data_IF_765300644869
#
_entry.id   IF_765300644869
#
_cell.length_a   1.000
_cell.length_b   1.000
_cell.length_c   1.000
_cell.angle_alpha   90.00
_cell.angle_beta   90.00
_cell.angle_gamma   90.00
#
_symmetry.space_group_name_H-M   'P 1'
#
loop_
_entity.id
_entity.type
_entity.pdbx_description
1 polymer ?
#
# COMPACT_ATOMS: atom_id res chain seq x y z
N UNK A 1 5.35 10.33 18.02
CA UNK A 1 4.50 11.35 17.21
C UNK A 1 5.81 11.41 16.18
N UNK A 2 5.39 10.64 15.13
CA UNK A 2 6.08 11.20 13.94
C UNK A 2 5.96 12.26 13.04
N UNK A 3 6.42 12.83 12.51
CA UNK A 3 6.83 14.28 12.21
C UNK A 3 6.85 14.60 10.49
N UNK A 4 6.87 15.12 9.76
CA UNK A 4 6.80 15.02 8.60
C UNK A 4 8.05 14.51 7.46
N UNK A 5 8.79 15.12 7.93
CA UNK A 5 10.33 14.42 7.43
C UNK A 5 10.48 12.95 7.92
N UNK A 6 9.42 12.60 8.70
CA UNK A 6 9.90 10.97 8.84
C UNK A 6 8.71 9.92 8.39
N UNK A 7 8.00 10.95 7.85
CA UNK A 7 6.60 10.20 7.30
C UNK A 7 6.84 10.34 5.60
N UNK A 8 8.09 11.74 5.18
CA UNK A 8 8.72 11.47 4.05
C UNK A 8 9.62 10.30 3.20
N UNK A 9 10.58 10.44 4.47
CA UNK A 9 11.76 9.62 4.63
C UNK A 9 11.43 8.11 4.00
N UNK A 10 9.96 7.83 5.10
CA UNK A 10 9.85 6.39 4.92
C UNK A 10 8.50 5.69 3.93
N UNK A 11 8.16 6.76 3.07
CA UNK A 11 6.91 7.43 2.76
C UNK A 11 6.73 5.70 1.80
N UNK A 12 7.77 5.18 0.86
CA UNK A 12 8.00 4.39 0.20
C UNK A 12 7.77 2.92 0.83
N UNK A 13 8.91 2.82 1.50
CA UNK A 13 8.38 1.56 2.82
C UNK A 13 7.40 1.55 3.32
N UNK A 14 6.06 2.58 3.53
CA UNK A 14 4.93 2.54 4.20
C UNK A 14 3.75 2.15 2.85
N UNK A 15 4.05 2.59 1.51
CA UNK A 15 3.21 2.29 0.53
C UNK A 15 3.89 0.72 -0.34
N UNK A 16 4.86 0.12 0.22
CA UNK A 16 5.22 -0.71 0.06
C UNK A 16 4.86 -2.27 1.14
N UNK A 17 4.68 -1.54 1.82
CA UNK A 17 4.42 -2.35 3.19
C UNK A 17 5.12 -3.44 3.71
N UNK A 18 6.92 -2.46 3.75
CA UNK A 18 7.80 -2.88 4.06
C UNK A 18 7.84 -2.50 5.69
N UNK A 19 7.47 -1.91 6.92
CA UNK A 19 7.89 -1.26 7.63
C UNK A 19 7.39 -2.67 8.58
N UNK A 20 7.37 -1.92 9.53
CA UNK A 20 6.92 -2.99 11.08
C UNK A 20 5.46 -2.19 11.92
N UNK A 21 4.92 -3.30 12.24
CA UNK A 21 3.53 -3.07 12.86
C UNK A 21 3.27 -1.68 13.41
N UNK A 22 3.91 -1.56 14.24
CA UNK A 22 4.03 0.01 15.15
C UNK A 22 4.40 1.41 14.21
N UNK A 23 5.55 1.30 13.51
CA UNK A 23 6.00 2.21 12.65
C UNK A 23 4.77 2.52 11.43
N UNK A 24 4.20 1.20 11.07
CA UNK A 24 2.77 1.28 10.34
C UNK A 24 1.60 2.35 11.31
N UNK A 25 1.71 2.25 12.31
CA UNK A 25 0.36 2.74 12.92
C UNK A 25 0.72 3.90 13.38
N UNK A 26 2.32 4.47 13.36
CA UNK A 26 2.69 5.77 13.98
C UNK A 26 2.30 6.68 12.52
N UNK A 27 2.97 6.16 11.38
CA UNK A 27 2.79 7.35 10.06
C UNK A 27 1.47 6.89 9.67
N UNK A 28 0.48 6.25 10.15
CA UNK A 28 -0.91 6.12 9.40
C UNK A 28 -1.76 7.46 10.49
N UNK A 29 -1.13 7.45 11.75
CA UNK A 29 -1.25 8.78 12.72
C UNK A 29 -1.06 9.87 12.27
N UNK A 30 0.03 9.84 11.91
CA UNK A 30 0.64 11.17 10.95
C UNK A 30 -0.22 11.60 9.88
N UNK A 31 -0.63 10.51 9.12
CA UNK A 31 -1.39 10.75 7.95
C UNK A 31 -2.90 11.77 8.40
N UNK A 32 -3.33 10.93 9.42
CA UNK A 32 -4.33 11.13 9.89
C UNK A 32 -4.75 12.27 10.17
N UNK A 33 -3.97 12.57 10.96
CA UNK A 33 -3.85 14.20 11.48
C UNK A 33 -3.29 15.61 10.42
N UNK A 34 -2.41 15.55 9.39
CA UNK A 34 -1.49 16.19 8.87
C UNK A 34 -2.13 16.16 7.22
N UNK A 35 -2.45 17.33 6.85
CA UNK A 35 -2.89 17.52 5.51
C UNK A 35 -2.08 17.06 4.34
N UNK A 36 -0.82 18.27 4.77
CA UNK A 36 0.09 18.01 3.18
C UNK A 36 0.93 16.63 3.18
N UNK A 37 1.16 15.50 4.55
CA UNK A 37 1.47 14.29 4.04
C UNK A 37 0.05 13.43 3.46
N UNK A 38 -1.13 13.57 4.11
CA UNK A 38 -2.18 13.03 3.21
C UNK A 38 -2.19 13.02 1.82
N UNK A 39 -1.94 14.41 1.18
CA UNK A 39 -2.10 14.83 0.02
C UNK A 39 -1.06 14.02 -0.96
N UNK A 40 0.55 13.94 -0.03
CA UNK A 40 1.50 13.21 -0.94
C UNK A 40 1.57 11.67 -1.12
N UNK A 41 1.10 11.28 0.42
CA UNK A 41 0.52 10.06 0.13
C UNK A 41 -0.47 9.81 -0.68
N UNK A 42 -1.54 10.28 -0.99
CA UNK A 42 -2.61 9.93 -2.16
C UNK A 42 -1.80 9.99 -3.43
N UNK A 43 -1.11 10.90 -3.63
CA UNK A 43 -0.46 11.23 -4.87
C UNK A 43 0.46 10.35 -5.27
N UNK A 44 1.51 9.85 -4.56
CA UNK A 44 2.97 9.15 -4.77
C UNK A 44 1.80 7.59 -5.28
N UNK A 45 0.48 7.17 -4.03
CA UNK A 45 -0.04 6.32 -4.49
C UNK A 45 -0.58 6.00 -5.42
N UNK A 46 -1.62 7.19 -6.26
CA UNK A 46 -1.71 6.98 -7.48
C UNK A 46 -0.72 7.16 -8.99
N UNK A 47 0.34 7.59 -8.85
CA UNK A 47 1.70 7.64 -9.42
C UNK A 47 1.84 5.85 -9.15
N UNK A 48 2.06 5.27 -8.68
CA UNK A 48 2.30 3.82 -8.38
C UNK A 48 1.37 2.59 -8.91
N UNK A 49 -0.21 3.30 -8.81
CA UNK A 49 -0.78 2.26 -9.17
C UNK A 49 -1.01 2.70 -10.74
N UNK A 50 -0.54 3.78 -11.45
CA UNK A 50 -0.11 4.39 -12.80
C UNK A 50 0.76 3.46 -13.13
N UNK A 51 1.81 3.60 -12.69
CA UNK A 51 2.97 2.02 -13.37
C UNK A 51 2.74 1.00 -13.33
N UNK A 52 1.93 0.62 -12.14
CA UNK A 52 1.82 -1.21 -11.77
C UNK A 52 0.59 -1.27 -12.77
N UNK A 53 -0.47 -0.47 -13.20
CA UNK A 53 -1.12 -0.55 -14.45
C UNK A 53 -0.30 -0.70 -15.64
N UNK A 54 0.30 0.26 -16.31
CA UNK A 54 0.73 0.79 -17.46
C UNK A 54 2.17 0.27 -17.82
N UNK A 55 2.82 -0.51 -16.23
CA UNK A 55 4.59 -1.53 -16.60
C UNK A 55 4.41 -2.70 -15.97
N UNK A 56 2.97 -2.84 -15.48
CA UNK A 56 3.09 -4.48 -15.00
C UNK A 56 2.68 -5.33 -16.23
N UNK A 57 3.92 -6.15 -16.35
CA UNK A 57 4.22 -7.20 -16.98
C UNK A 57 4.07 -8.75 -15.91
N UNK A 58 3.54 -9.38 -17.00
CA UNK A 58 3.01 -10.68 -16.13
C UNK A 58 1.37 -10.37 -15.34
N UNK A 59 0.06 -10.51 -16.09
CA UNK A 59 -0.72 -10.43 -15.48
C UNK A 59 -0.92 -12.09 -14.78
N UNK A 60 -1.19 -12.49 -14.30
CA UNK A 60 -1.45 -13.99 -13.13
C UNK A 60 -2.23 -15.12 -14.05
N UNK A 61 -1.54 -15.73 -14.46
CA UNK A 61 -2.49 -16.72 -15.32
C UNK A 61 -4.02 -17.17 -14.23
N UNK A 62 -5.02 -17.07 -15.76
CA UNK A 62 -6.33 -17.20 -14.99
C UNK A 62 -6.69 -18.42 -14.05
N UNK A 63 -6.25 -19.52 -14.43
CA UNK A 63 -5.81 -20.93 -13.33
C UNK A 63 -5.48 -20.61 -12.14
N UNK A 64 -4.13 -20.11 -11.97
CA UNK A 64 -3.93 -19.80 -10.79
C UNK A 64 -4.98 -18.54 -10.08
N UNK A 65 -4.96 -17.62 -10.40
CA UNK A 65 -6.28 -16.97 -10.65
C UNK A 65 -7.97 -17.65 -9.52
N UNK A 66 -8.33 -18.66 -10.48
CA UNK A 66 -9.64 -19.99 -10.12
C UNK A 66 -9.35 -20.29 -8.80
N UNK A 67 -7.97 -21.41 -9.15
CA UNK A 67 -7.52 -21.75 -7.79
C UNK A 67 -7.44 -20.58 -6.64
N UNK A 68 -6.93 -19.63 -6.66
CA UNK A 68 -6.80 -19.09 -5.48
C UNK A 68 -7.96 -18.68 -4.76
N UNK A 69 -9.35 -18.63 -5.74
CA UNK A 69 -10.90 -17.66 -5.50
C UNK A 69 -11.45 -19.51 -4.76
N UNK A 70 -11.34 -20.46 -5.59
CA UNK A 70 -12.07 -21.41 -4.43
C UNK A 70 -11.46 -21.81 -3.71
N UNK A 71 -10.26 -21.45 -2.88
CA UNK A 71 -9.28 -21.19 -1.83
C UNK A 71 -10.17 -20.73 -0.62
N UNK A 72 -10.20 -19.33 -0.72
CA UNK A 72 -10.97 -18.23 -0.48
C UNK A 72 -12.32 -18.51 -0.19
N UNK A 73 -13.02 -19.12 -1.00
CA UNK A 73 -14.28 -19.30 -0.92
C UNK A 73 -14.51 -20.41 0.45
N UNK A 74 -13.63 -21.43 0.63
CA UNK A 74 -14.02 -22.83 1.48
C UNK A 74 -13.66 -22.13 3.13
N UNK A 75 -12.68 -20.71 2.51
CA UNK A 75 -12.15 -20.60 4.09
C UNK A 75 -13.45 -19.66 4.78
N UNK A 76 -14.40 -18.80 4.42
CA UNK A 76 -15.22 -18.49 5.04
C UNK A 76 -16.82 -19.73 4.93
N UNK A 77 -16.74 -20.13 5.89
CA UNK A 77 -17.81 -20.90 6.33
C UNK A 77 -17.60 -21.26 8.40
#
# INVERSE_FOLDING_TARGET
MSDCHEVHQRLYLYLDRELLPEEVIEIRQHILNCKECFELVSFESGVIKLIKRDCGCDKAPDHLKARIKSILKKKTY
#
